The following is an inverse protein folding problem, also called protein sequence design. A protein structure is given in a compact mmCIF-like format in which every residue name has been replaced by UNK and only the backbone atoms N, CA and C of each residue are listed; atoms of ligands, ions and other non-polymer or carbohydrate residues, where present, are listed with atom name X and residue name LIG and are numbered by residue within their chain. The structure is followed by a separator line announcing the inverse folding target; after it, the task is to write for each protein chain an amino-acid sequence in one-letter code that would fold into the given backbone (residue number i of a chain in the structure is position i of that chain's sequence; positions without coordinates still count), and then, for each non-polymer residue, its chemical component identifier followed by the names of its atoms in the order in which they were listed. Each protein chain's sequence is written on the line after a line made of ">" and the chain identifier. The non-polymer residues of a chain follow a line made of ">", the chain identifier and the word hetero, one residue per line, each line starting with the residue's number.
data_IF_014791136313
#
_entry.id   IF_014791136313
#
_cell.length_a   1.000
_cell.length_b   1.000
_cell.length_c   1.000
_cell.angle_alpha   90.00
_cell.angle_beta   90.00
_cell.angle_gamma   90.00
#
_symmetry.space_group_name_H-M   'P 1'
#
loop_
_entity.id
_entity.type
_entity.pdbx_description
1 polymer ?
#
# COMPACT_ATOMS: atom_id res chain seq x y z
N UNK A 1 -18.75 4.23 8.99
CA UNK A 1 -17.48 4.28 8.55
C UNK A 1 -17.47 4.77 6.83
N UNK A 2 -16.69 5.08 6.50
CA UNK A 2 -16.51 5.58 5.14
C UNK A 2 -15.31 5.29 4.25
N UNK A 3 -15.34 4.25 3.41
CA UNK A 3 -14.46 3.72 2.25
C UNK A 3 -14.19 4.89 1.11
N UNK A 4 -13.32 5.08 0.76
CA UNK A 4 -12.45 5.71 -0.29
C UNK A 4 -11.58 4.70 -1.14
N UNK A 5 -11.93 4.80 -2.29
CA UNK A 5 -11.69 3.83 -3.17
C UNK A 5 -10.80 4.45 -4.16
N UNK A 6 -9.35 4.07 -4.55
CA UNK A 6 -8.72 4.38 -5.72
C UNK A 6 -8.32 3.58 -6.83
N UNK A 7 -8.53 3.88 -8.11
CA UNK A 7 -7.94 3.08 -9.10
C UNK A 7 -6.68 3.66 -9.55
N UNK A 8 -5.57 3.25 -9.35
CA UNK A 8 -4.37 3.53 -9.81
C UNK A 8 -3.83 4.85 -10.36
N UNK A 9 -3.09 5.67 -9.03
CA UNK A 9 -2.36 6.80 -9.14
C UNK A 9 -1.14 6.25 -9.01
N UNK A 10 -0.73 5.20 -7.83
CA UNK A 10 0.93 4.67 -7.74
C UNK A 10 0.65 3.95 -6.42
N UNK A 11 1.17 2.53 -6.87
CA UNK A 11 1.38 1.36 -6.07
C UNK A 11 2.32 1.97 -4.46
N UNK A 12 3.39 2.45 -5.13
CA UNK A 12 4.38 3.04 -4.07
C UNK A 12 4.38 3.69 -3.49
N UNK A 13 3.36 4.70 -3.93
CA UNK A 13 2.46 6.07 -3.01
C UNK A 13 1.44 5.40 -2.06
N UNK A 14 1.03 4.48 -2.11
CA UNK A 14 -0.35 3.72 -1.58
C UNK A 14 0.33 2.88 -0.29
N UNK A 15 1.70 2.29 -0.88
CA UNK A 15 1.79 1.49 0.70
C UNK A 15 3.13 2.55 1.14
N UNK A 16 3.96 3.33 1.16
CA UNK A 16 4.27 4.45 1.97
C UNK A 16 3.09 5.58 2.54
N UNK A 17 2.33 5.47 1.85
CA UNK A 17 1.33 6.48 3.26
C UNK A 17 0.91 5.00 4.37
N UNK A 18 0.20 4.20 4.03
CA UNK A 18 0.06 3.40 5.12
C UNK A 18 1.32 3.23 5.93
N UNK A 19 2.69 2.81 5.55
CA UNK A 19 3.78 2.80 6.34
C UNK A 19 3.83 4.18 7.13
N UNK A 20 3.92 5.60 6.31
CA UNK A 20 4.14 6.70 7.48
C UNK A 20 3.19 6.31 8.79
N UNK A 21 2.24 6.13 8.26
CA UNK A 21 0.95 6.22 9.42
C UNK A 21 1.43 4.89 10.83
N UNK A 22 1.90 3.63 10.24
CA UNK A 22 3.02 2.79 11.18
C UNK A 22 4.05 3.52 11.96
N UNK A 23 5.06 4.07 11.16
CA UNK A 23 5.96 4.54 11.57
C UNK A 23 5.69 5.99 12.91
N UNK A 24 4.55 6.59 11.96
CA UNK A 24 3.77 7.66 13.02
C UNK A 24 3.15 6.87 14.22
N UNK A 25 3.19 5.84 14.66
CA UNK A 25 2.40 5.19 15.84
C UNK A 25 0.70 5.18 15.66
N UNK A 26 0.10 5.56 14.42
CA UNK A 26 -1.03 5.93 13.61
C UNK A 26 -2.26 4.72 13.05
N UNK A 27 -1.25 3.60 13.02
CA UNK A 27 -1.92 2.40 12.33
C UNK A 27 -0.60 1.15 12.97
N UNK A 28 -1.06 0.21 12.56
CA UNK A 28 -0.59 -1.24 12.81
C UNK A 28 -1.44 -1.77 11.95
N UNK A 29 0.26 -2.74 11.26
CA UNK A 29 -0.17 -3.76 10.56
C UNK A 29 -0.86 -5.37 11.10
N UNK A 30 -1.95 -5.12 10.93
CA UNK A 30 -2.53 -6.21 11.74
C UNK A 30 -2.59 -7.79 10.67
N UNK A 31 -2.84 -7.24 9.45
CA UNK A 31 -2.35 -8.51 8.87
C UNK A 31 -1.62 -8.35 7.24
N UNK A 32 -0.72 -9.31 6.87
CA UNK A 32 -0.66 -9.19 5.14
C UNK A 32 -0.78 -10.59 4.67
N UNK A 33 -0.99 -11.15 3.38
CA UNK A 33 -1.68 -12.24 2.57
C UNK A 33 -0.20 -12.27 1.78
N UNK A 34 0.23 -13.19 1.43
CA UNK A 34 1.54 -12.97 0.18
C UNK A 34 2.56 -12.22 0.39
N UNK A 35 3.20 -11.10 1.16
CA UNK A 35 3.72 -10.43 1.41
C UNK A 35 4.81 -11.25 1.95
N UNK A 36 6.61 -10.91 1.61
CA UNK A 36 7.75 -10.95 2.08
C UNK A 36 7.63 -10.90 3.19
N UNK A 37 7.82 -10.95 4.52
CA UNK A 37 8.12 -10.80 5.86
C UNK A 37 9.66 -10.30 5.98
N UNK A 38 9.93 -9.34 7.06
CA UNK A 38 11.53 -8.60 7.43
C UNK A 38 11.91 -10.20 8.41
N UNK A 39 12.90 -10.43 8.83
CA UNK A 39 13.15 -11.70 9.34
C UNK A 39 14.67 -11.13 10.28
N UNK A 40 14.63 -11.06 11.58
CA UNK A 40 13.63 -11.74 12.36
C UNK A 40 12.51 -11.06 12.96
N UNK A 41 12.13 -9.69 12.75
CA UNK A 41 11.00 -8.96 13.43
C UNK A 41 9.80 -9.51 12.90
N UNK A 42 9.60 -10.42 11.56
CA UNK A 42 8.21 -10.50 11.25
C UNK A 42 7.19 -9.83 10.67
N UNK A 43 7.86 -8.69 10.50
CA UNK A 43 7.31 -6.88 10.00
C UNK A 43 7.53 -6.73 8.88
N UNK A 44 6.89 -5.83 7.78
CA UNK A 44 6.72 -5.65 6.29
C UNK A 44 7.49 -4.27 5.92
N UNK A 45 8.11 -4.43 5.58
CA UNK A 45 9.25 -3.08 4.95
C UNK A 45 8.19 -2.77 3.60
N UNK A 46 8.42 -1.27 3.20
CA UNK A 46 8.12 -0.77 1.57
C UNK A 46 8.56 -1.62 0.84
N UNK A 47 10.02 -2.03 1.23
CA UNK A 47 10.44 -2.35 -0.24
C UNK A 47 10.27 -4.15 -0.22
N UNK A 48 9.88 -4.81 0.88
CA UNK A 48 9.81 -6.20 0.67
C UNK A 48 8.21 -6.65 0.20
N UNK A 49 7.13 -5.22 0.46
CA UNK A 49 5.97 -5.26 0.45
C UNK A 49 5.73 -4.56 -1.57
N UNK A 50 6.89 -3.46 -2.09
CA UNK A 50 6.95 -3.18 -3.33
C UNK A 50 7.15 -4.90 -4.07
N UNK A 51 8.17 -5.42 -3.59
CA UNK A 51 8.98 -6.72 -4.25
C UNK A 51 7.92 -7.99 -4.43
N UNK A 52 7.05 -7.75 -3.31
CA UNK A 52 5.61 -9.06 -3.16
C UNK A 52 4.67 -8.94 -4.73
N UNK A 53 4.59 -7.00 -5.57
CA UNK A 53 3.77 -6.98 -6.02
C UNK A 53 4.50 -7.08 -7.46
N UNK A 54 6.20 -7.34 -7.66
CA UNK A 54 6.57 -7.23 -8.90
C UNK A 54 6.15 -8.28 -9.72
N UNK A 55 5.86 -9.84 -9.55
CA UNK A 55 5.31 -11.11 -10.03
C UNK A 55 4.23 -10.15 -11.00
N UNK A 56 2.97 -9.86 -9.97
CA UNK A 56 1.74 -9.80 -10.24
C UNK A 56 2.07 -8.32 -11.44
N UNK A 57 2.34 -7.17 -11.17
CA UNK A 57 2.61 -5.98 -12.26
C UNK A 57 3.64 -6.30 -13.51
N UNK A 58 4.54 -7.09 -13.44
CA UNK A 58 5.36 -8.08 -14.61
C UNK A 58 3.67 -8.70 -15.77
N UNK A 59 3.08 -9.56 -15.01
CA UNK A 59 2.48 -10.46 -15.68
C UNK A 59 1.42 -9.59 -16.15
N UNK A 60 0.78 -8.38 -15.37
CA UNK A 60 -0.26 -7.65 -16.07
C UNK A 60 0.42 -6.18 -16.90
N UNK A 61 1.60 -5.76 -17.35
CA UNK A 61 2.13 -4.81 -18.15
C UNK A 61 1.22 -4.49 -18.99
N UNK A 62 -0.31 -5.00 -19.86
CA UNK A 62 -0.91 -3.85 -20.44
C UNK A 62 -2.28 -3.33 -19.86
N UNK A 63 -2.16 -3.67 -18.40
CA UNK A 63 -3.19 -3.06 -17.33
C UNK A 63 -2.80 -1.87 -16.83
N UNK A 64 -3.58 -0.60 -17.64
CA UNK A 64 -3.56 0.49 -17.31
C UNK A 64 -3.68 1.42 -15.94
N UNK A 65 -4.55 0.49 -15.08
CA UNK A 65 -4.66 0.75 -13.84
C UNK A 65 -4.80 -0.41 -12.84
N UNK A 66 -3.57 -1.18 -12.77
CA UNK A 66 -3.18 -2.60 -12.12
C UNK A 66 -3.85 -2.62 -10.44
N UNK A 67 -4.01 -1.49 -10.12
CA UNK A 67 -4.13 -1.29 -8.45
C UNK A 67 -5.38 -0.68 -8.03
N UNK A 68 -5.63 -1.20 -7.09
CA UNK A 68 -7.27 -0.47 -6.78
C UNK A 68 -6.55 -0.93 -5.02
N UNK A 69 -6.44 0.74 -4.89
CA UNK A 69 -6.39 1.06 -3.37
C UNK A 69 -7.77 1.58 -2.13
N UNK A 70 -7.89 1.00 -1.34
CA UNK A 70 -9.49 0.83 -0.76
C UNK A 70 -8.73 1.43 0.89
N UNK A 71 -8.54 2.79 1.02
CA UNK A 71 -8.81 3.11 2.80
C UNK A 71 -10.25 3.45 3.37
N UNK A 72 -10.60 2.50 4.77
CA UNK A 72 -10.98 2.48 5.95
C UNK A 72 -10.83 3.96 6.16
N UNK A 73 -12.00 4.93 6.00
CA UNK A 73 -11.55 6.27 7.17
C UNK A 73 -10.40 6.51 7.39
N UNK A 74 -10.16 7.42 5.99
CA UNK A 74 -8.81 7.74 5.54
C UNK A 74 -8.95 9.58 6.85
N UNK A 75 -8.08 10.17 7.22
CA UNK A 75 -7.47 10.85 7.51
C UNK A 75 -7.95 12.10 7.32
N UNK A 76 -9.01 12.82 7.65
CA UNK A 76 -9.72 14.15 6.93
C UNK A 76 -8.98 14.60 6.43
N UNK A 77 -7.12 15.38 6.90
CA UNK A 77 -6.16 15.87 6.81
C UNK A 77 -5.86 15.21 5.35
N UNK A 78 -6.10 14.19 4.99
CA UNK A 78 -5.22 13.71 4.19
C UNK A 78 -5.44 13.80 2.58
N UNK A 79 -4.72 14.36 2.16
CA UNK A 79 -4.55 14.73 0.61
C UNK A 79 -3.83 13.78 -0.14
N UNK A 80 -4.22 12.63 0.22
CA UNK A 80 -4.45 11.66 -1.05
C UNK A 80 -3.85 12.19 -3.09
N UNK A 81 -3.32 13.12 -2.90
CA UNK A 81 -3.05 13.75 -4.36
C UNK A 81 -2.38 12.25 -4.96
N UNK A 82 -2.82 12.19 -6.02
CA UNK A 82 -1.91 11.30 -7.05
C UNK A 82 -0.49 11.96 -7.17
N UNK A 83 0.22 11.46 -6.70
CA UNK A 83 1.82 11.62 -6.48
C UNK A 83 2.07 10.65 -8.27
N UNK A 84 2.79 11.47 -9.13
CA UNK A 84 3.18 11.56 -10.19
C UNK A 84 4.35 10.29 -10.22
#
# INVERSE_FOLDING_TARGET
>A
MVAKITHGSSLYGTLFYNQKKVDESKGELLFSNKIIQDYPSGGVSLYNAMKSFEPYLIANKRTKKPVVHISLNPDPRDKITKMN
#
